data_IF_817251538320
#
_entry.id   IF_817251538320
#
_cell.length_a   1.000
_cell.length_b   1.000
_cell.length_c   1.000
_cell.angle_alpha   90.00
_cell.angle_beta   90.00
_cell.angle_gamma   90.00
#
_symmetry.space_group_name_H-M   'P 1'
#
loop_
_entity.id
_entity.type
_entity.pdbx_description
1 polymer ?
#
# COMPACT_ATOMS: atom_id res chain seq x y z
N UNK A 1 33.71 13.93 27.48
CA UNK A 1 32.83 15.04 27.00
C UNK A 1 32.29 14.91 25.72
N UNK A 2 31.00 14.84 25.46
CA UNK A 2 30.28 13.79 24.52
C UNK A 2 30.61 13.80 23.05
N UNK A 3 30.79 12.30 22.55
CA UNK A 3 30.36 12.06 21.34
C UNK A 3 29.09 11.22 21.68
N UNK A 4 27.96 11.61 22.39
CA UNK A 4 26.39 10.76 22.23
C UNK A 4 25.96 12.34 20.60
N UNK A 5 25.00 11.90 20.33
CA UNK A 5 24.68 12.00 19.21
C UNK A 5 25.13 11.86 17.77
N UNK A 6 24.68 10.86 16.78
CA UNK A 6 23.17 10.98 16.65
C UNK A 6 23.30 9.35 15.80
N UNK A 7 22.39 8.58 16.25
CA UNK A 7 21.18 7.36 15.55
C UNK A 7 20.67 8.35 14.49
N UNK A 8 20.87 8.02 12.87
CA UNK A 8 20.60 7.91 12.07
C UNK A 8 19.17 6.68 12.29
N UNK A 9 18.42 6.47 13.17
CA UNK A 9 17.51 5.53 13.10
C UNK A 9 16.46 6.04 12.41
N UNK A 10 16.85 5.71 10.38
CA UNK A 10 15.63 5.77 9.79
C UNK A 10 14.65 5.19 9.80
N UNK A 11 13.78 5.24 11.02
CA UNK A 11 12.46 4.49 11.24
C UNK A 11 11.65 5.66 9.92
N UNK A 12 11.44 4.59 8.84
CA UNK A 12 10.29 4.81 7.87
C UNK A 12 9.09 4.46 8.45
N UNK A 13 8.64 5.43 8.86
CA UNK A 13 7.39 4.95 9.80
C UNK A 13 6.43 4.93 8.41
N UNK A 14 6.42 3.92 7.44
CA UNK A 14 5.85 3.54 6.69
C UNK A 14 4.51 3.02 7.15
N UNK A 15 3.38 3.77 6.66
CA UNK A 15 2.42 3.39 7.50
C UNK A 15 1.89 1.84 7.19
N UNK A 16 0.81 1.20 7.66
CA UNK A 16 0.49 -0.36 7.41
C UNK A 16 0.23 -1.16 6.16
N UNK A 17 0.66 -0.25 4.81
CA UNK A 17 0.78 -0.90 3.59
C UNK A 17 1.72 -1.87 3.78
N UNK A 18 1.62 -3.08 3.63
CA UNK A 18 3.17 -3.91 3.34
C UNK A 18 3.08 -4.62 1.56
N UNK A 19 4.47 -4.98 1.20
CA UNK A 19 4.43 -4.96 0.32
C UNK A 19 5.38 -6.19 0.28
N UNK A 20 4.70 -7.03 -0.74
CA UNK A 20 5.07 -8.75 -0.75
C UNK A 20 5.34 -9.03 -2.48
N UNK A 21 6.40 -9.92 -2.80
CA UNK A 21 6.89 -10.16 -4.44
C UNK A 21 6.02 -11.16 -4.64
N UNK A 22 5.56 -11.09 -5.75
CA UNK A 22 4.88 -11.73 -6.67
C UNK A 22 5.05 -11.84 -8.15
N UNK A 23 4.90 -12.86 -8.84
CA UNK A 23 5.09 -13.23 -9.95
C UNK A 23 3.80 -12.96 -11.03
N UNK A 24 3.76 -12.37 -12.32
CA UNK A 24 2.71 -11.78 -12.79
C UNK A 24 2.67 -13.02 -13.86
N UNK A 25 1.57 -13.38 -15.02
CA UNK A 25 1.43 -14.31 -15.96
C UNK A 25 2.08 -14.37 -16.96
N UNK A 26 2.96 -13.28 -16.84
CA UNK A 26 3.98 -13.44 -17.94
C UNK A 26 5.59 -13.86 -17.62
N UNK A 27 6.00 -14.34 -16.39
CA UNK A 27 6.36 -15.06 -15.45
C UNK A 27 7.78 -13.94 -14.84
N UNK A 28 7.12 -12.43 -15.13
CA UNK A 28 8.05 -11.36 -14.41
C UNK A 28 8.15 -11.01 -12.83
N UNK A 29 8.33 -10.75 -12.51
CA UNK A 29 8.53 -10.05 -11.22
C UNK A 29 8.09 -9.11 -10.63
N UNK A 30 6.64 -8.80 -9.85
CA UNK A 30 5.52 -8.24 -9.50
C UNK A 30 5.67 -7.78 -8.06
N UNK A 31 5.30 -6.91 -7.60
CA UNK A 31 5.14 -6.28 -5.98
C UNK A 31 3.52 -5.86 -6.26
N UNK A 32 3.03 -7.46 -5.41
CA UNK A 32 1.58 -7.13 -4.25
C UNK A 32 1.62 -6.23 -3.63
N UNK A 33 0.94 -4.76 -3.29
CA UNK A 33 1.10 -4.01 -2.09
C UNK A 33 -0.59 -3.78 -1.56
N UNK A 34 -0.70 -4.61 -0.30
CA UNK A 34 -1.97 -4.35 0.46
C UNK A 34 -1.82 -3.31 1.20
N UNK A 35 -2.44 -1.58 1.00
CA UNK A 35 -2.72 -1.00 1.62
C UNK A 35 -3.92 -0.95 2.49
N UNK A 36 -4.98 -2.11 2.93
CA UNK A 36 -5.74 -1.92 3.58
C UNK A 36 -6.05 -1.27 4.57
N UNK A 37 -7.05 -1.04 5.36
CA UNK A 37 -7.49 -0.22 6.65
C UNK A 37 -8.17 1.14 6.52
N UNK A 38 -8.80 1.15 7.46
CA UNK A 38 -9.60 2.82 7.17
C UNK A 38 -8.98 4.07 7.19
N UNK A 39 -7.57 3.71 7.99
CA UNK A 39 -7.02 4.94 7.91
C UNK A 39 -6.09 5.06 6.55
N UNK A 40 -5.92 3.98 6.11
CA UNK A 40 -5.06 3.84 4.30
C UNK A 40 -6.09 4.28 3.24
N UNK A 41 -5.28 4.72 2.15
CA UNK A 41 -5.96 5.33 0.96
C UNK A 41 -5.23 4.94 0.03
N UNK A 42 -5.97 4.73 -1.41
CA UNK A 42 -5.09 4.48 -2.82
C UNK A 42 -3.66 5.20 -3.26
N UNK A 43 -3.84 6.42 -2.28
CA UNK A 43 -2.45 7.33 -2.44
C UNK A 43 -1.84 6.67 -1.36
N UNK A 44 -1.86 5.72 -0.30
CA UNK A 44 -0.92 5.37 0.37
C UNK A 44 -0.18 4.27 -0.21
N UNK A 45 -1.22 3.23 -1.55
CA UNK A 45 -0.66 2.05 -2.24
C UNK A 45 0.12 2.95 -3.06
N UNK A 46 -0.22 3.77 -3.98
CA UNK A 46 0.86 4.65 -4.55
C UNK A 46 2.40 5.00 -4.03
N UNK A 47 2.09 5.71 -2.76
CA UNK A 47 3.58 5.89 -2.46
C UNK A 47 4.57 5.09 -1.98
N UNK A 48 3.64 3.56 -1.62
CA UNK A 48 4.44 2.35 -1.03
C UNK A 48 5.05 1.92 -2.35
N UNK A 49 4.44 2.40 -3.34
CA UNK A 49 5.11 1.50 -4.72
C UNK A 49 6.36 2.04 -5.45
N UNK A 50 5.93 3.44 -5.38
CA UNK A 50 6.66 4.28 -5.59
C UNK A 50 8.23 3.67 -4.49
N UNK A 51 7.82 3.92 -3.21
CA UNK A 51 9.01 3.71 -2.67
C UNK A 51 9.93 1.78 -2.26
N UNK A 52 8.36 0.94 -3.00
CA UNK A 52 9.53 -0.31 -2.74
C UNK A 52 10.12 -0.19 -4.33
N UNK A 53 9.74 0.43 -5.05
CA UNK A 53 10.68 0.43 -6.41
C UNK A 53 11.98 1.18 -6.72
N UNK A 54 12.25 1.95 -5.85
CA UNK A 54 13.13 2.59 -5.45
C UNK A 54 13.11 3.81 -6.06
N UNK A 55 12.36 4.57 -6.52
CA UNK A 55 11.88 5.70 -7.19
C UNK A 55 12.11 5.55 -8.93
N UNK A 56 12.61 4.61 -9.37
CA UNK A 56 12.31 3.99 -10.93
C UNK A 56 11.13 4.03 -11.73
N UNK A 57 10.09 4.14 -10.72
CA UNK A 57 8.82 4.27 -11.30
C UNK A 57 8.07 3.46 -11.65
N UNK A 58 6.89 2.98 -11.80
CA UNK A 58 6.34 1.81 -11.81
C UNK A 58 5.19 1.92 -12.78
N UNK A 59 4.74 0.30 -13.14
CA UNK A 59 3.15 0.28 -13.56
C UNK A 59 2.21 0.03 -13.27
N UNK A 60 1.13 0.15 -12.68
CA UNK A 60 -0.27 -0.79 -12.00
C UNK A 60 -0.57 -2.04 -12.45
N UNK A 61 -0.84 -3.12 -12.99
CA UNK A 61 -0.87 -4.19 -13.56
C UNK A 61 -2.28 -4.46 -13.10
N UNK A 62 -2.92 -4.22 -11.76
CA UNK A 62 -4.09 -4.89 -11.34
C UNK A 62 -4.35 -4.01 -9.96
N UNK A 63 -5.61 -3.98 -9.53
CA UNK A 63 -6.07 -3.24 -8.51
C UNK A 63 -7.15 -4.00 -8.28
N UNK A 64 -7.48 -4.65 -6.65
CA UNK A 64 -8.36 -5.32 -5.79
C UNK A 64 -8.55 -4.66 -4.79
N UNK A 65 -10.01 -4.51 -4.38
CA UNK A 65 -10.22 -3.73 -3.57
C UNK A 65 -12.00 -3.70 -3.18
N UNK A 66 -12.36 -3.34 -1.86
CA UNK A 66 -13.85 -2.98 -1.23
C UNK A 66 -14.00 -2.06 -1.96
N UNK A 67 -15.36 -2.10 -3.00
CA UNK A 67 -16.22 -0.98 -3.27
C UNK A 67 -16.52 -0.34 -2.53
N UNK A 68 -16.84 1.53 -2.31
CA UNK A 68 -17.35 2.18 -1.28
C UNK A 68 -18.66 2.22 -1.41
N UNK A 69 -19.36 1.68 0.06
CA UNK A 69 -20.91 1.06 -0.23
C UNK A 69 -21.43 2.49 -0.75
N UNK A 70 -22.79 2.52 -1.37
CA UNK A 70 -23.69 3.30 -1.80
C UNK A 70 -24.20 4.10 -0.61
N UNK A 71 -24.43 5.50 0.06
CA UNK A 71 -24.79 6.65 0.65
C UNK A 71 -25.87 5.93 1.48
N UNK A 72 -27.18 5.05 0.31
CA UNK A 72 -28.06 4.29 1.05
C UNK A 72 -27.55 3.42 1.39
N UNK A 73 -26.52 2.33 1.62
CA UNK A 73 -26.16 1.61 2.19
C UNK A 73 -25.47 1.92 3.19
N UNK A 74 -24.67 3.18 3.50
CA UNK A 74 -24.12 3.66 4.43
C UNK A 74 -24.93 3.38 5.58
N UNK A 75 -24.50 1.85 6.74
CA UNK A 75 -24.68 2.09 7.94
C UNK A 75 -23.66 2.43 8.90
N UNK A 76 -24.05 2.64 10.19
CA UNK A 76 -22.70 2.54 11.14
C UNK A 76 -22.17 1.23 11.27
N UNK A 77 -22.66 0.10 11.43
CA UNK A 77 -22.08 -1.06 11.19
C UNK A 77 -21.55 -1.62 9.98
N UNK A 78 -22.38 -0.94 8.86
CA UNK A 78 -21.79 -1.51 7.24
C UNK A 78 -20.73 -1.07 7.11
N UNK A 79 -20.69 0.27 7.02
CA UNK A 79 -19.46 1.51 6.79
C UNK A 79 -17.55 0.92 7.66
N UNK A 80 -18.36 0.91 8.86
CA UNK A 80 -17.10 0.87 10.09
C UNK A 80 -16.83 -0.99 9.62
N UNK A 81 -17.71 -2.09 8.90
CA UNK A 81 -16.99 -3.44 9.03
C UNK A 81 -16.96 -3.34 7.64
N UNK A 82 -16.68 -2.51 6.70
CA UNK A 82 -16.63 -2.69 5.47
C UNK A 82 -14.91 -2.02 5.65
N UNK A 83 -14.39 -2.97 6.06
CA UNK A 83 -13.22 -3.09 5.76
C UNK A 83 -12.44 -2.77 4.86
N UNK A 84 -11.89 -1.72 3.99
CA UNK A 84 -11.73 -1.31 2.63
C UNK A 84 -10.56 -2.12 2.31
N UNK A 85 -10.54 -3.15 1.65
CA UNK A 85 -9.66 -3.65 1.50
C UNK A 85 -8.83 -3.35 0.41
N UNK A 86 -7.84 -3.14 -0.06
CA UNK A 86 -7.07 -2.54 -1.30
C UNK A 86 -6.03 -2.78 -1.49
N UNK A 87 -5.70 -3.44 -2.38
CA UNK A 87 -4.19 -3.74 -2.81
C UNK A 87 -4.34 -3.69 -4.31
N UNK A 88 -2.92 -3.50 -4.70
CA UNK A 88 -2.26 -3.15 -6.45
C UNK A 88 -1.41 -4.47 -6.70
N UNK A 89 -1.27 -4.73 -7.77
CA UNK A 89 0.21 -5.12 -8.05
C UNK A 89 0.48 -4.46 -9.38
N UNK A 90 2.06 -3.96 -8.43
CA UNK A 90 2.77 -2.98 -9.87
C UNK A 90 3.89 -4.11 -10.71
N UNK A 91 4.36 -3.53 -11.23
CA UNK A 91 5.55 -4.29 -11.87
C UNK A 91 6.61 -2.78 -12.09
N UNK A 92 7.94 -3.30 -11.28
CA UNK A 92 8.84 -1.87 -11.20
C UNK A 92 9.35 -1.46 -12.89
N UNK A 93 10.02 -0.37 -12.84
CA UNK A 93 10.47 0.02 -14.31
C UNK A 93 11.69 -0.29 -14.32
#
# INVERSE_FOLDING_TARGET
MNKVLTLLALVTLGGCATASNTYLADGKQGLSIDCSGEAMSWAKCYEKAEASCAGTGYNIIATDGTPALADSEKTLGADVGNFKSRTIVVACK
#
